data_IF_555986898997
#
_entry.id   IF_555986898997
#
_cell.length_a   1.000
_cell.length_b   1.000
_cell.length_c   1.000
_cell.angle_alpha   90.00
_cell.angle_beta   90.00
_cell.angle_gamma   90.00
#
_symmetry.space_group_name_H-M   'P 1'
#
loop_
_entity.id
_entity.type
_entity.pdbx_description
1 polymer ?
#
# COMPACT_ATOMS: atom_id res chain seq x y z
N UNK A 1 6.38 12.16 2.48
CA UNK A 1 5.47 12.06 1.43
C UNK A 1 4.22 11.31 1.70
N UNK A 2 3.49 11.81 1.26
CA UNK A 2 2.31 11.33 1.05
C UNK A 2 1.36 9.73 0.87
N UNK A 3 1.26 9.26 1.44
CA UNK A 3 0.69 7.40 0.81
C UNK A 3 0.02 7.28 -0.31
N UNK A 4 -0.71 8.39 -0.92
CA UNK A 4 -1.17 8.47 -1.78
C UNK A 4 -0.02 7.93 -3.34
N UNK A 5 0.54 9.01 -2.77
CA UNK A 5 1.81 9.12 -4.26
C UNK A 5 2.95 8.34 -4.07
N UNK A 6 2.89 7.58 -3.34
CA UNK A 6 4.02 6.68 -3.06
C UNK A 6 3.26 5.15 -3.84
N UNK A 7 2.18 5.07 -3.15
CA UNK A 7 1.17 4.29 -4.08
C UNK A 7 1.01 4.80 -5.60
N UNK A 8 0.73 5.95 -5.89
CA UNK A 8 1.00 6.27 -7.80
C UNK A 8 2.51 5.73 -7.97
N UNK A 9 3.15 5.82 -7.73
CA UNK A 9 5.00 5.67 -8.09
C UNK A 9 4.78 3.80 -7.84
N UNK A 10 4.20 3.47 -7.30
CA UNK A 10 4.12 1.95 -7.15
C UNK A 10 3.58 1.14 -7.95
N UNK A 11 2.38 1.72 -8.69
CA UNK A 11 1.88 1.34 -9.37
C UNK A 11 2.21 1.55 -11.05
N UNK A 12 2.82 2.45 -11.26
CA UNK A 12 2.69 3.28 -12.30
C UNK A 12 4.77 2.96 -13.16
N UNK A 13 5.12 3.12 -11.77
CA UNK A 13 6.92 2.90 -12.07
C UNK A 13 7.20 1.33 -11.87
N UNK A 14 6.90 0.84 -10.73
CA UNK A 14 6.99 -0.47 -10.05
C UNK A 14 6.71 -1.68 -10.70
N UNK A 15 5.19 -1.34 -11.01
CA UNK A 15 4.56 -2.32 -11.62
C UNK A 15 3.57 -1.80 -12.63
N UNK A 16 4.03 -1.05 -13.75
CA UNK A 16 3.22 -0.21 -14.75
C UNK A 16 2.21 -1.67 -15.76
N UNK A 17 3.01 -3.13 -15.95
CA UNK A 17 2.05 -3.73 -16.48
C UNK A 17 1.20 -5.11 -15.09
N UNK A 18 1.18 -4.53 -13.88
CA UNK A 18 -0.01 -5.29 -13.23
C UNK A 18 -1.19 -4.78 -13.22
N UNK A 19 -1.86 -5.82 -13.45
CA UNK A 19 -3.46 -5.64 -13.79
C UNK A 19 -4.04 -5.11 -12.37
N UNK A 20 -3.41 -6.13 -11.35
CA UNK A 20 -3.43 -5.67 -9.88
C UNK A 20 -2.13 -6.14 -9.02
N UNK A 21 -2.04 -5.09 -7.74
CA UNK A 21 -1.06 -4.94 -6.83
C UNK A 21 -1.66 -5.61 -5.69
N UNK A 22 -1.53 -6.40 -4.94
CA UNK A 22 -2.14 -6.61 -3.41
C UNK A 22 -1.25 -6.23 -2.61
N UNK A 23 -1.39 -4.93 -1.89
CA UNK A 23 -0.65 -3.86 -0.99
C UNK A 23 -0.97 -4.94 0.73
N UNK A 24 0.13 -5.62 1.07
CA UNK A 24 0.25 -5.95 2.55
C UNK A 24 0.31 -4.42 3.18
N UNK A 25 -0.31 -4.00 4.07
CA UNK A 25 -0.25 -3.35 4.98
C UNK A 25 0.03 -3.78 6.51
N UNK A 26 0.52 -2.67 7.19
CA UNK A 26 -0.09 -2.78 8.83
C UNK A 26 -1.05 -1.88 9.28
N UNK A 27 -1.63 -2.23 9.98
CA UNK A 27 -2.82 -1.94 10.77
C UNK A 27 -3.39 -0.29 11.25
N UNK A 28 -3.01 0.22 10.55
CA UNK A 28 -3.11 1.46 10.62
C UNK A 28 -3.92 2.57 9.66
N UNK A 29 -5.11 2.91 10.60
CA UNK A 29 -6.25 3.32 9.95
C UNK A 29 -6.54 4.26 9.42
N UNK A 30 -4.96 4.97 8.65
CA UNK A 30 -4.81 5.99 7.73
C UNK A 30 -4.89 5.42 5.80
N UNK A 31 -4.71 4.27 5.64
CA UNK A 31 -4.02 3.98 4.60
C UNK A 31 -5.40 3.03 4.22
N UNK A 32 -6.41 3.98 3.29
CA UNK A 32 -7.54 3.72 2.68
C UNK A 32 -7.78 4.46 1.75
N UNK A 33 -8.41 3.24 0.53
CA UNK A 33 -8.59 3.95 -0.65
C UNK A 33 -9.51 5.04 -0.94
N UNK A 34 -9.67 5.98 0.53
CA UNK A 34 -10.12 7.58 0.70
C UNK A 34 -9.37 8.40 0.36
N UNK A 35 -8.05 7.74 1.08
CA UNK A 35 -6.91 8.26 0.75
C UNK A 35 -5.93 9.29 -1.01
N UNK A 36 -6.60 8.12 -1.55
CA UNK A 36 -6.32 8.14 -3.59
C UNK A 36 -7.10 9.31 -3.61
N UNK A 37 -8.51 8.90 -3.36
CA UNK A 37 -9.36 10.24 -3.93
C UNK A 37 -9.41 11.56 -2.96
N UNK A 38 -8.40 11.98 -1.95
CA UNK A 38 -8.50 13.31 -1.44
C UNK A 38 -7.09 13.36 -2.12
N UNK A 39 -5.93 12.85 -2.87
CA UNK A 39 -4.86 13.32 -3.59
C UNK A 39 -4.50 13.52 -4.82
N UNK A 40 -5.73 13.12 -5.49
CA UNK A 40 -5.60 12.65 -6.71
C UNK A 40 -7.14 12.69 -7.28
N UNK A 41 -7.60 13.31 -8.60
CA UNK A 41 -8.63 13.39 -9.48
C UNK A 41 -9.56 12.54 -9.17
N UNK A 42 -10.51 12.47 -9.35
CA UNK A 42 -11.64 11.29 -9.17
C UNK A 42 -11.30 9.79 -10.47
N UNK A 43 -11.24 10.40 -11.48
CA UNK A 43 -10.88 9.59 -12.37
C UNK A 43 -9.70 9.07 -12.00
N UNK A 44 -8.52 9.43 -11.44
CA UNK A 44 -7.19 9.24 -11.08
C UNK A 44 -7.26 8.44 -9.77
N UNK A 45 -7.69 8.52 -9.08
CA UNK A 45 -7.98 7.76 -7.61
C UNK A 45 -8.57 6.33 -7.84
N UNK A 46 -9.93 6.29 -9.17
CA UNK A 46 -10.55 5.14 -9.03
C UNK A 46 -9.73 4.34 -9.51
N UNK A 47 -8.96 4.81 -10.73
CA UNK A 47 -7.83 3.92 -11.42
C UNK A 47 -6.97 3.28 -10.65
N UNK A 48 -6.37 3.93 -9.84
CA UNK A 48 -5.01 3.19 -8.84
C UNK A 48 -6.00 2.33 -8.03
N UNK A 49 -7.31 2.44 -7.58
CA UNK A 49 -8.19 1.60 -6.34
C UNK A 49 -8.28 0.51 -7.30
N UNK A 50 -8.39 0.61 -8.64
CA UNK A 50 -9.30 -0.74 -9.46
C UNK A 50 -7.91 -1.64 -9.38
N UNK A 51 -6.76 -0.57 -9.79
CA UNK A 51 -5.48 -2.04 -9.40
C UNK A 51 -4.86 -1.92 -7.79
N UNK A 52 -5.61 -1.88 -6.76
CA UNK A 52 -5.00 -2.13 -5.65
C UNK A 52 -6.08 -3.07 -5.11
N UNK A 53 -5.26 -4.07 -4.09
CA UNK A 53 -5.75 -5.18 -3.21
C UNK A 53 -5.67 -4.68 -2.10
N UNK A 54 -5.97 -4.05 -0.56
CA UNK A 54 -5.32 -3.77 0.03
C UNK A 54 -5.74 -5.00 1.57
N UNK A 55 -4.45 -5.58 1.71
CA UNK A 55 -4.80 -6.44 2.86
C UNK A 55 -4.14 -5.93 4.04
N UNK A 56 -5.13 -5.67 5.10
CA UNK A 56 -3.82 -5.42 6.52
C UNK A 56 -3.62 -6.51 7.36
N UNK A 57 -2.63 -6.77 7.91
CA UNK A 57 -2.24 -7.61 8.44
C UNK A 57 -3.04 -7.67 10.10
N UNK A 58 -2.98 -9.19 10.87
CA UNK A 58 -3.92 -8.59 11.51
C UNK A 58 -3.71 -8.41 13.00
N UNK A 59 -4.77 -7.88 13.75
CA UNK A 59 -3.95 -6.62 14.99
C UNK A 59 -2.90 -7.83 16.11
N UNK A 60 -2.59 -8.91 15.78
CA UNK A 60 -2.15 -9.99 17.19
C UNK A 60 -1.63 -10.50 16.14
N UNK A 61 -1.45 -10.68 14.58
CA UNK A 61 -0.48 -11.33 14.06
C UNK A 61 0.53 -11.14 13.45
N UNK A 62 1.62 -10.37 14.66
CA UNK A 62 3.12 -9.86 14.78
C UNK A 62 4.04 -10.86 13.94
N UNK A 63 3.67 -12.36 14.41
CA UNK A 63 4.54 -13.58 13.76
C UNK A 63 4.67 -13.52 12.39
N UNK A 64 3.61 -12.92 11.73
CA UNK A 64 3.75 -12.90 10.08
C UNK A 64 4.16 -11.66 9.21
N UNK A 65 4.77 -10.59 10.03
CA UNK A 65 5.58 -9.32 9.38
C UNK A 65 6.66 -9.41 8.90
N UNK A 66 6.37 -9.88 7.76
CA UNK A 66 7.86 -9.64 6.81
C UNK A 66 8.53 -8.37 7.10
N UNK A 67 7.98 -7.16 7.12
CA UNK A 67 8.50 -6.06 7.74
C UNK A 67 9.40 -5.94 8.42
N UNK A 68 8.99 -6.77 9.59
CA UNK A 68 9.57 -7.14 11.31
C UNK A 68 10.98 -7.80 10.85
N UNK A 69 11.00 -8.68 10.35
CA UNK A 69 11.99 -9.69 9.98
C UNK A 69 13.20 -9.44 8.92
N UNK A 70 12.64 -8.51 7.86
CA UNK A 70 14.16 -7.14 7.19
C UNK A 70 14.06 -6.51 8.31
N UNK A 71 13.53 -5.76 9.18
CA UNK A 71 14.00 -4.62 10.26
C UNK A 71 15.07 -5.19 11.27
N UNK A 72 14.76 -6.39 11.98
CA UNK A 72 15.67 -7.23 12.63
C UNK A 72 16.96 -7.49 11.88
N UNK A 73 17.32 -7.29 10.62
CA UNK A 73 18.39 -7.65 9.91
C UNK A 73 19.21 -6.02 9.81
N UNK A 74 18.06 -5.08 9.66
CA UNK A 74 19.10 -4.11 9.98
C UNK A 74 20.07 -3.59 11.07
N UNK A 75 19.46 -4.04 12.08
CA UNK A 75 19.60 -3.68 13.52
C UNK A 75 20.38 -4.17 14.49
N UNK A 76 21.97 -4.53 13.55
CA UNK A 76 23.30 -5.65 14.09
C UNK A 76 23.94 -4.48 13.96
#
# INVERSE_FOLDING_TARGET
MDWAHQVKTLLDEHYPKAIKVKLVMDNFNTHTAASLYKAFEPEEARQLAERLEIHSTAKHGSWLNRAEIEFSHLGR
#
